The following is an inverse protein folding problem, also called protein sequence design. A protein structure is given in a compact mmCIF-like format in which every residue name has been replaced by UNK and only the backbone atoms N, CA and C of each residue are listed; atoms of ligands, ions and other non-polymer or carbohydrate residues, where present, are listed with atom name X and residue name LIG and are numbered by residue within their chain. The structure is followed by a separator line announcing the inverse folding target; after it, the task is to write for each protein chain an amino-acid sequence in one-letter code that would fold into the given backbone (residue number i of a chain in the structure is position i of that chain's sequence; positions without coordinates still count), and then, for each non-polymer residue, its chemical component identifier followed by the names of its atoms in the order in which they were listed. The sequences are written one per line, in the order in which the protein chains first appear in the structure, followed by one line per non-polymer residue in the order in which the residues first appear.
data_IF_503593253548
#
_entry.id   IF_503593253548
#
_cell.length_a   1.000
_cell.length_b   1.000
_cell.length_c   1.000
_cell.angle_alpha   90.00
_cell.angle_beta   90.00
_cell.angle_gamma   90.00
#
_symmetry.space_group_name_H-M   'P 1'
#
loop_
_entity.id
_entity.type
_entity.pdbx_description
1 polymer ?
#
# COMPACT_ATOMS: atom_id res chain seq x y z
N UNK A 1 23.95 -16.31 21.59
CA UNK A 1 23.25 -15.47 20.74
C UNK A 1 24.02 -14.24 20.58
N UNK A 2 24.81 -13.76 19.39
CA UNK A 2 25.83 -12.98 19.13
C UNK A 2 25.09 -11.60 19.34
N UNK A 3 25.49 -10.11 19.55
CA UNK A 3 24.79 -9.11 19.15
C UNK A 3 24.95 -8.72 18.19
N UNK A 4 25.55 -9.30 17.45
CA UNK A 4 25.28 -9.03 16.00
C UNK A 4 24.62 -9.49 14.83
N UNK A 5 23.60 -10.69 14.98
CA UNK A 5 22.67 -10.67 14.68
C UNK A 5 21.41 -10.08 14.57
N UNK A 6 20.75 -9.34 15.24
CA UNK A 6 19.68 -8.32 15.39
C UNK A 6 20.19 -7.29 14.75
N UNK A 7 21.99 -7.04 14.66
CA UNK A 7 21.88 -5.86 13.82
C UNK A 7 21.96 -6.02 12.15
N UNK A 8 22.64 -6.92 11.90
CA UNK A 8 22.53 -7.82 10.42
C UNK A 8 20.91 -7.43 10.13
N UNK A 9 19.82 -8.22 10.78
CA UNK A 9 18.49 -8.49 10.69
C UNK A 9 17.78 -6.67 10.63
N UNK A 10 18.70 -5.81 11.00
CA UNK A 10 17.73 -4.45 11.05
C UNK A 10 18.19 -4.15 9.64
N UNK A 11 19.52 -4.31 9.11
CA UNK A 11 20.29 -3.73 8.06
C UNK A 11 19.06 -4.37 6.63
N UNK A 12 19.31 -5.18 6.91
CA UNK A 12 18.41 -6.25 5.89
C UNK A 12 17.08 -5.10 5.76
N UNK A 13 16.48 -5.19 6.93
CA UNK A 13 14.78 -4.89 6.73
C UNK A 13 14.98 -3.11 6.48
N UNK A 14 15.97 -2.14 6.55
CA UNK A 14 16.02 -0.72 5.75
C UNK A 14 16.53 -1.05 4.51
N UNK A 15 17.10 -2.11 4.00
CA UNK A 15 17.45 -2.01 2.50
C UNK A 15 16.09 -2.76 1.58
N UNK A 16 15.46 -3.13 2.71
CA UNK A 16 14.72 -3.70 1.91
C UNK A 16 13.11 -2.32 1.84
N UNK A 17 13.14 -1.38 2.69
CA UNK A 17 12.17 -0.48 2.97
C UNK A 17 13.31 0.46 1.84
N UNK A 18 14.01 0.90 1.13
CA UNK A 18 14.65 1.89 0.47
C UNK A 18 14.61 1.25 -0.82
N UNK A 19 14.50 -0.03 -0.91
CA UNK A 19 14.33 -0.60 -2.43
C UNK A 19 12.90 -0.19 -2.63
N UNK A 20 11.85 -1.00 -1.71
CA UNK A 20 10.64 -0.58 -1.90
C UNK A 20 9.99 0.94 -2.53
N UNK A 21 10.57 1.53 -1.53
CA UNK A 21 10.02 3.08 -2.27
C UNK A 21 10.67 3.42 -3.07
N UNK A 22 12.60 3.30 -3.29
CA UNK A 22 12.87 3.69 -5.08
C UNK A 22 11.49 2.97 -5.81
N UNK A 23 11.44 1.52 -6.16
CA UNK A 23 10.30 1.49 -6.93
C UNK A 23 9.24 1.91 -6.69
N UNK A 24 8.74 1.90 -5.83
CA UNK A 24 7.71 3.03 -6.17
C UNK A 24 7.37 4.68 -6.49
N UNK A 25 8.71 4.98 -6.57
CA UNK A 25 9.08 6.58 -7.07
C UNK A 25 9.32 6.09 -8.42
N UNK A 26 10.21 4.92 -8.85
CA UNK A 26 9.88 4.78 -10.22
C UNK A 26 8.84 4.51 -11.03
N UNK A 27 8.11 3.34 -10.69
CA UNK A 27 6.94 2.91 -11.07
C UNK A 27 5.97 4.62 -11.30
N UNK A 28 5.81 5.15 -10.44
CA UNK A 28 4.54 6.50 -10.03
C UNK A 28 5.41 7.46 -10.88
N UNK A 29 6.48 7.77 -11.21
CA UNK A 29 7.14 8.82 -12.10
C UNK A 29 7.20 8.55 -13.40
N UNK A 30 7.17 6.83 -13.74
CA UNK A 30 6.88 6.29 -15.00
C UNK A 30 5.63 6.74 -15.35
N UNK A 31 4.40 5.83 -14.61
CA UNK A 31 3.27 5.96 -15.00
C UNK A 31 2.87 7.62 -15.58
N UNK A 32 3.07 8.89 -14.11
CA UNK A 32 2.37 10.09 -14.51
C UNK A 32 3.62 10.96 -15.49
N UNK A 33 4.65 10.00 -16.33
CA UNK A 33 5.29 10.94 -17.43
C UNK A 33 4.38 10.03 -18.49
N UNK A 34 4.36 9.15 -18.36
CA UNK A 34 3.66 8.34 -19.95
C UNK A 34 2.13 9.12 -19.68
N UNK A 35 1.25 8.99 -18.88
CA UNK A 35 0.00 9.41 -18.55
C UNK A 35 0.22 10.88 -19.42
N UNK A 36 0.88 11.87 -18.86
CA UNK A 36 1.53 13.52 -19.17
C UNK A 36 1.99 13.41 -20.85
N UNK A 37 2.57 12.48 -21.48
CA UNK A 37 3.15 12.06 -22.95
C UNK A 37 2.18 11.75 -23.43
N UNK A 38 1.66 10.75 -23.24
CA UNK A 38 0.35 10.48 -24.21
C UNK A 38 -1.21 11.17 -24.11
N UNK A 39 -0.95 12.07 -23.54
CA UNK A 39 -2.33 13.33 -23.08
C UNK A 39 -2.03 14.69 -24.26
N UNK A 40 -0.93 14.75 -24.04
CA UNK A 40 0.28 15.67 -25.27
C UNK A 40 0.22 14.97 -26.74
N UNK A 41 0.32 13.94 -26.99
CA UNK A 41 0.55 13.31 -27.83
C UNK A 41 -0.57 13.15 -28.39
N UNK A 42 -1.50 12.91 -27.55
CA UNK A 42 -3.58 12.20 -28.14
C UNK A 42 -2.85 10.60 -28.16
N UNK A 43 -1.94 10.13 -27.80
CA UNK A 43 -1.99 8.47 -27.86
C UNK A 43 -2.99 7.92 -27.07
N UNK A 44 -3.35 7.07 -27.59
CA UNK A 44 -4.71 5.93 -26.93
C UNK A 44 -6.02 6.25 -26.38
N UNK A 45 -6.70 5.19 -25.96
CA UNK A 45 -7.64 5.64 -25.31
C UNK A 45 -7.70 6.64 -24.18
N UNK A 46 -8.25 7.52 -23.91
CA UNK A 46 -8.63 8.63 -22.68
C UNK A 46 -8.63 8.09 -21.50
N UNK A 47 -9.86 6.94 -21.48
CA UNK A 47 -9.36 6.34 -20.11
C UNK A 47 -8.24 5.53 -19.59
N UNK A 48 -7.59 5.18 -20.63
CA UNK A 48 -6.41 4.37 -20.24
C UNK A 48 -5.45 5.41 -19.76
N UNK A 49 -5.22 6.52 -20.31
CA UNK A 49 -3.97 7.93 -19.75
C UNK A 49 -4.87 8.43 -18.15
N UNK A 50 -6.31 8.14 -17.97
CA UNK A 50 -6.76 8.91 -16.77
C UNK A 50 -6.17 7.80 -15.59
N UNK A 51 -6.43 6.56 -15.65
CA UNK A 51 -5.72 5.39 -14.99
C UNK A 51 -4.81 5.09 -14.69
N UNK A 52 -3.60 5.09 -16.03
CA UNK A 52 -1.85 5.29 -15.29
C UNK A 52 -1.84 6.80 -14.71
N UNK A 53 -2.29 7.70 -14.98
CA UNK A 53 -1.82 8.89 -14.48
C UNK A 53 -2.43 9.02 -12.71
N UNK A 54 -3.71 8.38 -12.56
CA UNK A 54 -4.20 7.89 -10.88
C UNK A 54 -2.84 7.13 -10.62
N UNK A 55 -2.65 5.76 -11.05
CA UNK A 55 -1.76 4.90 -10.56
C UNK A 55 -0.39 5.48 -10.32
N UNK A 56 -0.05 6.39 -11.20
CA UNK A 56 1.11 7.04 -10.58
C UNK A 56 1.15 7.85 -9.64
N UNK A 57 0.41 8.46 -9.53
CA UNK A 57 -0.37 9.48 -8.41
C UNK A 57 -0.49 8.83 -7.25
N UNK A 58 -1.02 7.57 -7.30
CA UNK A 58 -1.55 6.66 -6.05
C UNK A 58 0.07 5.93 -5.92
N UNK A 59 0.96 5.43 -6.47
CA UNK A 59 2.91 5.32 -6.01
C UNK A 59 3.49 6.32 -5.42
N UNK A 60 3.51 7.24 -6.03
CA UNK A 60 4.19 8.87 -5.53
C UNK A 60 3.63 9.14 -3.88
N UNK A 61 2.34 8.69 -4.17
CA UNK A 61 1.55 9.22 -2.70
C UNK A 61 2.18 8.26 -1.50
N UNK A 62 1.75 7.11 -1.88
CA UNK A 62 2.71 5.83 -1.05
C UNK A 62 4.56 6.13 -0.62
N UNK A 63 5.04 6.33 -1.87
CA UNK A 63 6.25 6.23 -1.65
C UNK A 63 6.25 7.34 -0.43
N UNK A 64 5.46 8.74 -0.36
CA UNK A 64 6.18 10.31 -0.09
C UNK A 64 5.38 9.71 1.73
N UNK A 65 4.53 8.89 1.73
CA UNK A 65 3.81 8.67 2.83
C UNK A 65 4.74 7.14 3.53
N UNK A 66 5.37 6.85 2.81
CA UNK A 66 6.49 5.82 3.46
C UNK A 66 7.97 6.18 3.24
N UNK A 67 8.57 7.53 3.46
CA UNK A 67 9.40 7.75 2.93
C UNK A 67 9.82 8.44 4.94
N UNK A 68 11.58 7.83 4.75
CA UNK A 68 11.83 7.94 5.78
C UNK A 68 11.87 6.51 6.92
N UNK A 69 11.17 6.58 7.97
CA UNK A 69 10.95 5.90 9.35
C UNK A 69 9.36 6.03 9.11
N UNK A 70 8.89 4.79 8.31
CA UNK A 70 7.22 4.98 8.37
C UNK A 70 6.63 4.17 9.07
N UNK A 71 5.86 4.49 10.35
CA UNK A 71 4.77 3.68 11.24
C UNK A 71 4.87 2.30 10.62
N UNK A 72 4.80 1.06 11.52
CA UNK A 72 3.98 0.09 10.75
C UNK A 72 2.77 -0.14 9.86
N UNK A 73 1.78 0.45 11.14
CA UNK A 73 0.69 0.86 10.53
C UNK A 73 0.57 1.45 8.94
N UNK A 74 1.64 2.21 8.87
CA UNK A 74 1.65 2.88 7.24
C UNK A 74 2.16 1.86 6.10
N UNK A 75 3.17 1.31 6.36
CA UNK A 75 3.52 0.23 5.46
C UNK A 75 2.72 -1.22 5.62
N UNK A 76 2.05 -1.48 6.37
CA UNK A 76 0.40 -2.29 6.49
C UNK A 76 -0.47 -1.53 5.97
N UNK A 77 -0.97 -0.74 6.01
CA UNK A 77 -1.79 -0.20 5.10
C UNK A 77 -1.65 0.15 3.29
N UNK A 78 -0.69 0.32 3.43
CA UNK A 78 0.41 0.39 1.87
C UNK A 78 -0.05 -1.09 1.22
N UNK A 79 0.51 -2.34 1.87
CA UNK A 79 0.33 -3.72 1.43
C UNK A 79 -1.23 -3.29 1.71
N UNK A 80 -2.10 -3.16 2.37
CA UNK A 80 -3.47 -3.75 2.16
C UNK A 80 -4.11 -3.06 0.55
N UNK A 81 -3.61 -1.57 0.80
CA UNK A 81 -4.43 -1.52 -0.37
C UNK A 81 -3.82 -1.42 -2.17
N UNK A 82 -2.44 -2.25 -1.97
CA UNK A 82 -2.07 -2.83 -2.88
C UNK A 82 -2.44 -4.46 -3.30
N UNK A 83 -3.25 -4.93 -1.93
CA UNK A 83 -3.43 -6.32 -2.28
C UNK A 83 -5.42 -5.73 -2.58
N UNK A 84 -6.03 -5.10 -2.33
CA UNK A 84 -7.34 -4.91 -2.94
C UNK A 84 -7.07 -4.41 -4.33
N UNK A 85 -5.96 -3.98 -4.89
CA UNK A 85 -5.79 -3.40 -6.18
C UNK A 85 -5.60 -4.64 -6.82
N UNK A 86 -4.19 -5.25 -6.28
CA UNK A 86 -4.29 -6.63 -7.28
C UNK A 86 -5.40 -7.41 -7.20
N UNK A 87 -6.35 -7.68 -6.31
CA UNK A 87 -7.43 -8.23 -6.45
C UNK A 87 -9.07 -7.95 -7.81
N UNK A 88 -8.62 -6.40 -7.19
CA UNK A 88 -9.46 -6.19 -8.02
C UNK A 88 -8.95 -6.21 -10.14
N UNK A 89 -7.66 -5.99 -9.80
CA UNK A 89 -6.92 -6.54 -11.83
C UNK A 89 -7.37 -8.19 -12.02
N UNK A 90 -7.18 -8.73 -11.07
CA UNK A 90 -7.32 -9.89 -11.11
C UNK A 90 -8.60 -10.52 -12.00
N UNK A 91 -9.40 -9.47 -11.12
CA UNK A 91 -11.56 -9.84 -11.47
C UNK A 91 -11.01 -9.20 -12.57
N UNK A 92 -10.67 -7.91 -13.21
CA UNK A 92 -10.72 -7.46 -14.43
C UNK A 92 -10.22 -8.26 -15.18
N UNK A 93 -8.91 -9.05 -15.53
CA UNK A 93 -8.53 -10.10 -16.01
C UNK A 93 -9.51 -11.03 -16.17
N UNK A 94 -9.89 -11.91 -15.14
CA UNK A 94 -10.93 -12.56 -15.82
C UNK A 94 -11.93 -12.39 -16.51
N UNK A 95 -12.95 -11.36 -16.28
CA UNK A 95 -13.73 -10.84 -16.42
C UNK A 95 -13.80 -10.63 -17.81
N UNK A 96 -12.53 -9.69 -18.51
CA UNK A 96 -12.51 -8.86 -19.51
C UNK A 96 -11.52 -9.28 -20.36
N UNK A 97 -11.82 -10.24 -21.39
CA UNK A 97 -10.69 -10.74 -22.46
C UNK A 97 -10.06 -9.51 -23.44
N UNK A 98 -10.50 -8.52 -23.32
CA UNK A 98 -9.72 -7.25 -23.92
C UNK A 98 -8.48 -6.70 -22.82
N UNK A 99 -8.88 -6.83 -21.84
CA UNK A 99 -7.94 -6.12 -20.52
C UNK A 99 -7.24 -7.07 -20.05
N UNK A 100 -7.21 -8.56 -19.76
CA UNK A 100 -6.75 -9.88 -19.53
C UNK A 100 -5.32 -9.47 -19.24
N UNK A 101 -4.65 -9.12 -19.85
CA UNK A 101 -3.21 -9.09 -20.90
C UNK A 101 -2.54 -7.77 -19.21
N UNK A 102 -2.64 -6.52 -19.87
CA UNK A 102 -2.89 -5.88 -18.83
C UNK A 102 -2.84 -5.71 -17.61
N UNK A 103 -4.69 -6.26 -17.43
CA UNK A 103 -4.65 -6.32 -15.94
C UNK A 103 -4.27 -7.20 -15.10
N UNK A 104 -3.75 -8.92 -15.37
CA UNK A 104 -3.00 -9.57 -14.92
C UNK A 104 -1.32 -9.00 -14.18
N UNK A 105 -0.74 -7.99 -16.23
CA UNK A 105 0.40 -7.43 -15.58
C UNK A 105 0.59 -6.51 -14.49
N UNK A 106 -0.57 -5.99 -14.33
CA UNK A 106 -0.30 -4.92 -13.23
C UNK A 106 -0.84 -5.69 -11.63
N UNK A 107 -1.88 -6.76 -12.11
CA UNK A 107 -2.08 -7.73 -10.78
C UNK A 107 -0.91 -8.32 -10.28
N UNK A 108 0.35 -8.40 -10.80
CA UNK A 108 1.58 -8.94 -10.18
C UNK A 108 2.56 -7.77 -9.77
N UNK A 109 2.20 -6.75 -10.43
CA UNK A 109 3.06 -5.56 -10.03
C UNK A 109 2.42 -5.09 -8.12
N UNK A 110 1.47 -5.22 -8.19
CA UNK A 110 0.40 -4.64 -7.53
C UNK A 110 0.90 -5.68 -6.03
N UNK A 111 0.87 -7.35 -6.38
CA UNK A 111 0.70 -8.57 -5.72
C UNK A 111 2.37 -8.44 -4.84
N UNK A 112 2.85 -8.19 -5.68
CA UNK A 112 4.70 -8.13 -5.56
C UNK A 112 4.76 -7.10 -4.69
N UNK A 113 3.89 -5.72 -4.58
CA UNK A 113 4.25 -4.15 -3.26
C UNK A 113 3.93 -4.69 -2.45
N UNK A 114 2.46 -5.89 -2.42
CA UNK A 114 1.67 -5.67 -1.13
C UNK A 114 2.69 -7.12 -0.45
N UNK A 115 3.00 -7.80 -1.23
CA UNK A 115 4.25 -8.89 -0.37
C UNK A 115 4.95 -8.24 0.23
N UNK A 116 6.07 -7.43 -0.94
CA UNK A 116 7.28 -6.54 0.04
C UNK A 116 6.74 -5.79 0.78
N UNK A 117 5.60 -5.25 1.20
CA UNK A 117 4.87 -3.77 2.39
C UNK A 117 4.73 -4.58 3.38
N UNK A 118 3.94 -6.11 3.16
CA UNK A 118 3.38 -6.71 4.34
C UNK A 118 5.58 -7.22 4.79
N UNK A 119 6.46 -7.63 4.16
CA UNK A 119 6.90 -8.34 4.65
C UNK A 119 8.20 -7.01 5.59
N UNK A 120 8.25 -5.95 4.68
CA UNK A 120 8.32 -4.73 5.73
C UNK A 120 7.42 -4.44 6.90
N UNK A 121 6.87 -4.29 6.95
CA UNK A 121 5.72 -4.18 8.02
C UNK A 121 6.30 -5.52 9.24
N UNK A 122 5.90 -6.73 8.64
CA UNK A 122 6.69 -7.99 10.09
C UNK A 122 7.71 -7.25 10.65
N UNK A 123 8.55 -7.21 9.69
CA UNK A 123 10.07 -6.80 10.16
C UNK A 123 10.25 -5.62 11.12
N UNK A 124 9.25 -5.23 11.20
CA UNK A 124 9.38 -3.88 12.43
C UNK A 124 8.08 -4.40 13.59
N UNK A 125 9.20 -4.47 15.11
CA UNK A 125 9.29 -4.50 16.17
C UNK A 125 7.04 -4.19 16.05
N UNK A 126 6.65 -4.91 17.32
CA UNK A 126 5.36 -4.52 17.87
C UNK A 126 5.47 -3.04 18.86
N UNK A 127 5.08 -1.93 18.43
CA UNK A 127 5.41 -0.90 19.42
C UNK A 127 6.22 0.26 18.74
N UNK A 128 6.91 -0.01 17.83
CA UNK A 128 7.99 0.70 16.92
C UNK A 128 6.83 1.85 16.86
N UNK A 129 6.36 3.00 17.52
CA UNK A 129 6.10 4.06 17.29
C UNK A 129 7.43 5.05 16.42
N UNK A 130 6.43 5.46 15.08
CA UNK A 130 7.64 6.00 14.24
C UNK A 130 8.20 6.96 14.59
N UNK A 131 9.52 7.04 14.71
CA UNK A 131 10.24 8.46 15.16
C UNK A 131 9.57 9.32 14.59
N UNK A 132 9.25 10.76 15.88
CA UNK A 132 8.82 11.20 14.91
C UNK A 132 9.82 12.07 14.05
N UNK A 133 9.01 12.17 12.28
CA UNK A 133 9.36 12.19 11.57
C UNK A 133 9.58 13.68 11.71
N UNK A 134 11.58 14.33 11.70
CA UNK A 134 11.82 15.97 11.37
C UNK A 134 10.84 16.45 10.19
N UNK A 135 9.54 16.79 10.36
CA UNK A 135 9.13 17.28 9.13
C UNK A 135 7.63 17.26 9.31
N UNK A 136 6.36 18.57 9.22
CA UNK A 136 5.00 18.85 9.19
C UNK A 136 4.44 17.59 8.60
N UNK A 137 4.98 17.02 7.22
CA UNK A 137 4.44 15.88 6.15
C UNK A 137 4.65 14.68 7.25
N UNK A 138 5.52 14.52 7.74
CA UNK A 138 5.64 12.85 8.36
C UNK A 138 4.96 13.36 9.75
N UNK A 139 4.36 14.21 10.07
CA UNK A 139 3.76 14.19 11.78
C UNK A 139 2.35 14.09 11.42
N UNK A 140 1.89 14.56 10.04
CA UNK A 140 0.86 14.57 9.74
C UNK A 140 0.24 12.80 9.20
N UNK A 141 1.37 12.60 8.31
CA UNK A 141 1.42 11.11 8.03
C UNK A 141 1.02 10.11 9.27
N UNK A 142 1.94 10.65 10.27
CA UNK A 142 1.87 9.54 11.42
C UNK A 142 0.36 9.43 11.95
N UNK A 143 0.10 10.28 11.87
CA UNK A 143 -1.23 11.44 12.64
C UNK A 143 -2.35 10.35 11.91
N UNK A 144 -2.58 10.66 10.45
CA UNK A 144 -3.65 10.00 9.66
C UNK A 144 -3.54 8.69 9.67
N UNK A 145 -2.11 7.62 9.28
CA UNK A 145 -1.83 6.60 9.82
C UNK A 145 -2.67 6.05 11.52
N UNK A 146 -2.07 6.53 12.35
CA UNK A 146 -3.19 6.15 13.70
C UNK A 146 -3.99 6.06 13.67
N UNK A 147 -4.92 7.11 12.99
CA UNK A 147 -6.41 7.52 13.10
C UNK A 147 -6.88 6.68 12.19
N UNK A 148 -6.25 6.56 11.04
CA UNK A 148 -6.91 5.31 9.89
C UNK A 148 -7.32 3.68 10.56
N UNK A 149 -5.62 3.47 11.53
CA UNK A 149 -5.58 1.74 12.17
C UNK A 149 -7.02 2.00 13.17
N UNK A 150 -6.69 2.95 14.23
CA UNK A 150 -7.74 2.73 15.40
C UNK A 150 -9.02 3.13 14.73
N UNK A 151 -9.43 3.36 13.66
CA UNK A 151 -10.77 3.44 12.76
C UNK A 151 -11.00 2.03 12.10
N UNK A 152 -10.10 1.51 11.46
CA UNK A 152 -10.14 0.04 11.38
C UNK A 152 -10.51 -1.15 12.57
N UNK A 153 -9.29 -0.75 12.95
CA UNK A 153 -9.63 -1.79 14.60
C UNK A 153 -11.00 -1.82 14.85
N UNK A 154 -11.57 -0.44 15.44
CA UNK A 154 -12.60 -0.37 16.24
C UNK A 154 -13.83 -0.98 15.06
N UNK A 155 -13.41 -1.14 13.60
CA UNK A 155 -14.95 -1.46 13.20
C UNK A 155 -14.68 -2.88 12.89
N UNK A 156 -13.80 -3.52 13.09
CA UNK A 156 -13.18 -4.74 13.00
C UNK A 156 -13.51 -5.37 14.55
N UNK A 157 -13.54 -4.82 15.31
CA UNK A 157 -13.57 -5.12 16.53
C UNK A 157 -15.42 -4.73 17.43
N UNK A 158 -15.86 -4.48 16.43
CA UNK A 158 -17.60 -4.12 16.33
C UNK A 158 -18.40 -4.87 15.94
N UNK A 159 -17.78 -6.47 15.32
CA UNK A 159 -18.47 -6.90 14.68
C UNK A 159 -20.10 -7.30 15.07
N UNK A 160 -20.92 -7.59 13.82
CA UNK A 160 -22.81 -7.47 14.30
C UNK A 160 -22.61 -8.26 15.90
N UNK A 161 -22.92 -7.56 16.53
CA UNK A 161 -23.56 -8.12 18.35
C UNK A 161 -23.83 -9.41 17.75
N UNK A 162 -23.88 -10.19 18.59
CA UNK A 162 -25.30 -11.26 18.32
C UNK A 162 -26.60 -10.76 19.05
N UNK A 163 -27.18 -10.85 17.89
CA UNK A 163 -28.94 -10.62 18.55
C UNK A 163 -29.23 -11.12 19.70
N UNK A 164 -29.57 -10.69 20.06
CA UNK A 164 -30.33 -11.30 21.68
C UNK A 164 -31.46 -12.23 20.94
N UNK A 165 -31.19 -13.42 20.71
CA UNK A 165 -32.07 -14.90 20.64
C UNK A 165 -32.85 -14.53 21.71
N UNK A 166 -34.00 -13.88 21.76
CA UNK A 166 -35.42 -13.66 22.34
C UNK A 166 -35.73 -15.00 22.49
N UNK A 167 -35.91 -15.61 23.79
CA UNK A 167 -35.71 -16.85 24.64
C UNK A 167 -37.29 -16.42 24.22
N UNK A 168 -38.19 -16.69 23.34
CA UNK A 168 -39.71 -16.93 23.58
C UNK A 168 -40.31 -17.85 23.90
N UNK A 169 -40.42 -18.05 25.03
CA UNK A 169 -41.56 -19.33 25.87
C UNK A 169 -41.35 -20.45 25.28
N UNK A 170 -41.21 -21.38 26.81
CA UNK A 170 -41.53 -22.51 27.29
C UNK A 170 -42.18 -22.56 28.45
#
# INVERSE_FOLDING_TARGET
MTAAEPALARAAGEGAERSLLAARLVMGSGYLAWSVLAARQQYGPAPVRTVTGVLGARHLTQALLTAGRPARAALALGAEADAAHCASMIALGLLSGRWRTAALTDALLAGSFAAAGTACARSRPAGDAAAPGSGPVAHWRDKCAEGLARYLAASWLSGPKPSAVTRADR
#
